data_IF_623285530387
#
_entry.id   IF_623285530387
#
_cell.length_a   1.000
_cell.length_b   1.000
_cell.length_c   1.000
_cell.angle_alpha   90.00
_cell.angle_beta   90.00
_cell.angle_gamma   90.00
#
_symmetry.space_group_name_H-M   'P 1'
#
loop_
_entity.id
_entity.type
_entity.pdbx_description
1 polymer ?
#
# COMPACT_ATOMS: atom_id res chain seq x y z
N UNK A 1 13.80 13.83 4.27
CA UNK A 1 12.57 12.98 2.96
C UNK A 1 12.40 11.97 3.70
N UNK A 2 11.34 11.09 3.92
CA UNK A 2 10.83 9.89 4.71
C UNK A 2 10.76 8.89 3.14
N UNK A 3 11.08 8.01 3.35
CA UNK A 3 10.36 6.33 2.04
C UNK A 3 10.69 5.61 2.70
N UNK A 4 9.63 4.67 2.24
CA UNK A 4 9.24 3.18 2.91
C UNK A 4 9.83 2.54 1.54
N UNK A 5 10.90 1.56 2.18
CA UNK A 5 11.78 1.23 1.30
C UNK A 5 11.02 -0.24 0.46
N UNK A 6 11.74 -1.04 -0.45
CA UNK A 6 11.85 -1.92 -1.31
C UNK A 6 10.89 -3.32 -0.61
N UNK A 7 9.96 -3.70 -0.35
CA UNK A 7 9.20 -4.62 -0.26
C UNK A 7 9.10 -4.48 1.13
N UNK A 8 8.89 -3.71 2.09
CA UNK A 8 9.71 -3.66 3.73
C UNK A 8 8.26 -4.42 4.48
N UNK A 9 7.14 -4.07 3.53
CA UNK A 9 6.34 -4.51 4.35
C UNK A 9 5.38 -5.74 3.37
N UNK A 10 6.06 -5.86 2.21
CA UNK A 10 5.46 -6.75 1.35
C UNK A 10 4.73 -8.54 2.16
N UNK A 11 4.41 -9.05 1.35
CA UNK A 11 3.90 -10.80 2.04
C UNK A 11 3.12 -10.44 3.33
N UNK A 12 2.45 -9.36 3.69
CA UNK A 12 1.87 -9.39 5.15
C UNK A 12 0.56 -9.56 4.66
N UNK A 13 -0.41 -9.64 6.18
CA UNK A 13 -2.03 -9.91 6.46
C UNK A 13 -2.32 -8.13 6.43
N UNK A 14 -1.92 -7.14 6.15
CA UNK A 14 -2.35 -5.30 6.46
C UNK A 14 -3.78 -5.15 5.87
N UNK A 15 -4.55 -5.45 6.50
CA UNK A 15 -5.83 -4.91 6.27
C UNK A 15 -5.74 -3.70 5.63
N UNK A 16 -5.56 -2.16 6.48
CA UNK A 16 -5.56 -1.33 6.44
C UNK A 16 -4.34 -0.08 6.51
N UNK A 17 -3.72 0.96 5.91
CA UNK A 17 -3.09 1.86 6.21
C UNK A 17 -3.19 3.17 6.22
N UNK A 18 -2.82 4.10 7.09
CA UNK A 18 -2.18 5.47 7.22
C UNK A 18 -0.90 5.38 7.06
N UNK A 19 -1.00 6.62 5.57
CA UNK A 19 0.42 7.07 5.18
C UNK A 19 0.10 8.67 5.75
N UNK A 20 0.93 9.02 6.74
CA UNK A 20 1.23 10.12 7.17
C UNK A 20 1.94 11.35 6.18
N UNK A 21 1.66 12.36 6.59
CA UNK A 21 2.53 13.65 6.19
C UNK A 21 3.87 13.49 6.36
N UNK A 22 4.54 13.47 5.23
CA UNK A 22 6.51 13.49 5.25
C UNK A 22 6.66 12.30 4.64
N UNK A 23 5.49 11.51 4.60
CA UNK A 23 5.97 10.34 3.54
C UNK A 23 6.34 10.94 2.23
N UNK A 24 7.36 10.89 1.64
CA UNK A 24 7.36 11.48 -0.23
C UNK A 24 7.49 10.02 -1.08
N UNK A 25 8.00 8.97 -0.54
CA UNK A 25 8.44 8.57 -1.76
C UNK A 25 7.98 6.65 -1.04
N UNK A 26 7.32 5.76 -1.98
CA UNK A 26 7.02 4.28 -1.87
C UNK A 26 7.64 3.77 -2.85
N UNK A 27 9.28 2.96 -2.34
CA UNK A 27 9.74 2.38 -3.47
C UNK A 27 8.63 0.63 -3.74
N UNK A 28 9.15 0.22 -4.88
CA UNK A 28 8.79 -0.99 -5.99
C UNK A 28 8.04 -1.97 -4.36
N UNK A 29 7.32 -2.56 -4.75
CA UNK A 29 6.97 -3.85 -4.03
C UNK A 29 6.65 -3.59 -2.36
N UNK A 30 6.28 -2.18 -2.04
CA UNK A 30 6.87 -1.76 -0.52
C UNK A 30 5.44 -2.40 0.13
N UNK A 31 4.23 -2.44 -0.04
CA UNK A 31 2.43 -3.40 0.12
C UNK A 31 2.45 -4.29 -0.52
N UNK A 32 3.11 -4.84 -1.02
CA UNK A 32 2.45 -6.04 -2.02
C UNK A 32 2.34 -7.41 -1.98
N UNK A 33 1.43 -8.28 -2.13
CA UNK A 33 0.94 -9.47 -1.30
C UNK A 33 0.40 -8.90 0.44
N UNK A 34 -0.69 -8.26 0.53
CA UNK A 34 -0.98 -7.78 1.38
C UNK A 34 -2.44 -8.14 1.42
N UNK A 35 -3.88 -7.72 2.27
CA UNK A 35 -4.85 -7.49 2.07
C UNK A 35 -5.72 -6.10 2.35
N UNK A 36 -4.88 -5.36 2.04
CA UNK A 36 -5.45 -3.82 1.90
C UNK A 36 -6.80 -3.76 1.32
N UNK A 37 -8.07 -3.46 2.44
CA UNK A 37 -9.17 -2.93 1.80
C UNK A 37 -9.04 -1.23 1.73
N UNK A 38 -8.52 -0.70 2.29
CA UNK A 38 -8.34 0.65 2.91
C UNK A 38 -6.99 1.62 2.56
N UNK A 39 -6.72 2.20 2.05
CA UNK A 39 -5.39 3.17 1.77
C UNK A 39 -5.83 4.70 2.29
N UNK A 40 -5.47 4.89 2.90
CA UNK A 40 -5.67 6.46 3.44
C UNK A 40 -3.89 7.70 3.00
N UNK A 41 -3.63 7.89 1.86
CA UNK A 41 -3.10 8.52 1.58
C UNK A 41 -2.29 10.00 1.69
N UNK A 42 -1.23 10.70 2.36
CA UNK A 42 -0.68 12.04 2.07
C UNK A 42 -0.74 12.54 1.07
N UNK A 43 -1.05 13.71 1.00
CA UNK A 43 -0.29 14.88 0.19
C UNK A 43 0.71 15.19 -0.37
N UNK A 44 1.73 14.95 0.58
CA UNK A 44 3.56 15.07 0.62
C UNK A 44 3.74 13.60 -0.18
N UNK A 45 2.96 12.77 -0.83
CA UNK A 45 3.45 11.11 -1.50
C UNK A 45 4.22 12.02 -3.12
N UNK A 46 5.04 11.68 -3.62
CA UNK A 46 5.53 12.16 -4.96
C UNK A 46 5.74 11.43 -5.78
N UNK A 47 5.96 10.06 -5.32
CA UNK A 47 6.26 8.71 -6.02
C UNK A 47 5.78 7.74 -5.65
N UNK A 48 5.44 7.04 -6.25
CA UNK A 48 5.10 5.16 -5.94
C UNK A 48 5.72 4.22 -6.69
N UNK A 49 6.34 3.42 -6.67
CA UNK A 49 7.15 2.36 -7.28
C UNK A 49 6.30 1.40 -7.63
N UNK A 50 6.97 0.47 -8.71
CA UNK A 50 6.50 -0.07 -9.21
C UNK A 50 5.52 -1.64 -8.48
N UNK A 51 4.32 -1.73 -8.61
CA UNK A 51 3.63 -2.86 -8.06
C UNK A 51 3.77 -2.78 -6.36
N UNK A 52 3.84 -1.35 -6.26
CA UNK A 52 3.83 -1.33 -4.71
C UNK A 52 2.79 -1.42 -3.75
N UNK A 53 1.48 -1.70 -4.64
CA UNK A 53 0.39 -2.63 -4.04
C UNK A 53 -0.26 -3.16 -4.82
N UNK A 54 0.52 -3.94 -5.69
CA UNK A 54 0.60 -5.58 -6.00
C UNK A 54 -0.03 -6.49 -5.11
N UNK A 55 -1.12 -7.25 -6.00
CA UNK A 55 -2.03 -8.35 -5.59
C UNK A 55 -2.03 -8.26 -4.00
N UNK A 56 -3.63 -7.41 -3.56
CA UNK A 56 -4.19 -7.29 -2.44
C UNK A 56 -4.72 -8.57 -2.55
N UNK A 57 -5.06 -9.52 -1.37
CA UNK A 57 -5.87 -10.41 -1.69
C UNK A 57 -6.94 -10.25 -0.53
N UNK A 58 -8.30 -9.59 -1.89
CA UNK A 58 -9.14 -9.12 -0.66
C UNK A 58 -9.70 -10.76 -0.61
N UNK A 59 -10.70 -10.90 0.36
CA UNK A 59 -11.29 -11.69 0.43
C UNK A 59 -12.45 -12.29 -0.53
N UNK A 60 -12.25 -13.41 -1.56
CA UNK A 60 -12.93 -14.18 -2.47
C UNK A 60 -14.90 -13.72 -1.76
N UNK A 61 -15.22 -12.94 -1.88
CA UNK A 61 -16.72 -12.91 -0.87
C UNK A 61 -17.46 -11.45 -0.82
N UNK A 62 -16.22 -10.13 -1.03
CA UNK A 62 -17.00 -9.15 -0.70
C UNK A 62 -17.06 -8.84 -2.62
N UNK A 63 -18.42 -9.56 -2.87
CA UNK A 63 -19.38 -8.54 -3.95
C UNK A 63 -19.27 -7.15 -3.51
N UNK A 64 -18.84 -6.32 -3.85
CA UNK A 64 -18.99 -4.80 -4.01
C UNK A 64 -19.42 -4.51 -5.27
N UNK A 65 -20.60 -4.37 -5.62
CA UNK A 65 -21.32 -3.74 -6.15
C UNK A 65 -21.30 -2.74 -5.87
N UNK A 66 -20.48 -2.23 -6.85
CA UNK A 66 -20.74 -0.34 -6.97
C UNK A 66 -19.42 -0.23 -8.66
#
# INVERSE_FOLDING_TARGET
MSRIEHGVFSRNQLNSITLSEGITYIDSQAFANNKLTSITMATSIKNIGDGAFYHQDAPYGSGTIY
#
